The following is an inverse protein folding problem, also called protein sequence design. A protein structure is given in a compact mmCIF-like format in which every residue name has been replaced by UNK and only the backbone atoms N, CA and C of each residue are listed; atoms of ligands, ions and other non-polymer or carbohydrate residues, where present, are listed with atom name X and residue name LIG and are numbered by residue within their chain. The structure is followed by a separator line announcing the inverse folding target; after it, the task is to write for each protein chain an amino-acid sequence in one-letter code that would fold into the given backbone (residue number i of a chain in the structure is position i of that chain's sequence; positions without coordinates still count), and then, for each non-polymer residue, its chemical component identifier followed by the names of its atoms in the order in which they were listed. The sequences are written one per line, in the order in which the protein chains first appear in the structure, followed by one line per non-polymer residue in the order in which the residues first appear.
data_IF_431541238969
#
_entry.id   IF_431541238969
#
_cell.length_a   1.000
_cell.length_b   1.000
_cell.length_c   1.000
_cell.angle_alpha   90.00
_cell.angle_beta   90.00
_cell.angle_gamma   90.00
#
_symmetry.space_group_name_H-M   'P 1'
#
loop_
_entity.id
_entity.type
_entity.pdbx_description
1 polymer ?
#
# COMPACT_ATOMS: atom_id res chain seq x y z
N UNK A 1 -15.86 -6.25 -53.88
CA UNK A 1 -15.62 -5.60 -52.57
C UNK A 1 -15.34 -6.69 -51.31
N UNK A 2 -14.44 -6.51 -51.32
CA UNK A 2 -13.98 -7.44 -49.77
C UNK A 2 -12.59 -6.12 -49.31
N UNK A 3 -13.29 -5.53 -48.26
CA UNK A 3 -11.81 -4.61 -47.41
C UNK A 3 -11.38 -5.22 -46.56
N UNK A 4 -10.23 -5.59 -46.73
CA UNK A 4 -9.51 -6.59 -45.53
C UNK A 4 -9.37 -4.63 -44.90
N UNK A 5 -10.26 -5.05 -43.77
CA UNK A 5 -10.02 -3.87 -42.42
C UNK A 5 -8.83 -4.48 -42.04
N UNK A 6 -7.85 -4.04 -42.24
CA UNK A 6 -6.14 -4.20 -41.04
C UNK A 6 -6.74 -3.78 -39.75
N UNK A 7 -7.05 -4.64 -39.21
CA UNK A 7 -7.04 -4.38 -37.37
C UNK A 7 -5.72 -3.59 -37.35
N UNK A 8 -6.21 -2.40 -37.16
CA UNK A 8 -5.01 -1.66 -36.22
C UNK A 8 -5.33 -2.18 -34.60
N UNK A 9 -4.27 -2.86 -34.70
CA UNK A 9 -3.65 -3.05 -33.25
C UNK A 9 -2.78 -1.98 -33.01
N UNK A 10 -3.59 -1.17 -31.88
CA UNK A 10 -3.10 -0.11 -30.95
C UNK A 10 -2.07 -0.63 -30.41
N UNK A 11 -0.74 -0.91 -30.61
CA UNK A 11 0.02 -0.72 -29.48
C UNK A 11 -0.04 0.21 -28.86
N UNK A 12 -0.78 -0.58 -27.54
CA UNK A 12 -0.57 0.26 -25.99
C UNK A 12 0.83 -0.07 -25.46
N UNK A 13 0.91 1.05 -25.85
CA UNK A 13 2.31 1.20 -25.09
C UNK A 13 2.58 0.85 -23.73
N UNK A 14 2.66 -0.35 -23.35
CA UNK A 14 2.05 -1.12 -22.05
C UNK A 14 4.01 -0.45 -21.25
N UNK A 15 3.59 0.90 -20.76
CA UNK A 15 4.08 1.44 -19.57
C UNK A 15 4.66 0.26 -18.63
N UNK A 16 6.11 -0.96 -19.00
CA UNK A 16 6.65 -1.95 -18.34
C UNK A 16 5.99 -1.62 -16.71
N UNK A 17 5.47 -2.77 -16.00
CA UNK A 17 4.96 -2.28 -14.48
C UNK A 17 6.37 -1.78 -13.45
N UNK A 18 6.69 -0.84 -12.96
CA UNK A 18 7.55 -0.54 -11.95
C UNK A 18 7.15 -0.99 -10.50
N UNK A 19 7.93 -2.34 -10.13
CA UNK A 19 7.38 -2.58 -8.55
C UNK A 19 8.24 -2.39 -7.89
N UNK A 20 8.31 -2.41 -6.62
CA UNK A 20 9.02 -2.54 -5.46
C UNK A 20 8.33 -3.43 -4.80
N UNK A 21 9.09 -4.51 -4.07
CA UNK A 21 8.42 -5.54 -3.29
C UNK A 21 9.30 -5.07 -1.50
N UNK A 22 7.90 -4.56 -1.12
CA UNK A 22 8.60 -5.10 0.27
C UNK A 22 9.33 -6.08 1.23
N UNK A 23 9.70 -7.52 0.34
CA UNK A 23 10.13 -8.38 0.91
C UNK A 23 11.52 -8.01 0.31
N UNK A 24 12.12 -7.04 -0.63
CA UNK A 24 13.60 -6.80 -1.08
C UNK A 24 14.17 -5.33 0.35
N UNK A 25 13.15 -5.24 0.92
CA UNK A 25 13.54 -4.57 2.34
C UNK A 25 13.37 -5.04 3.60
N UNK A 26 13.39 -6.22 3.64
CA UNK A 26 13.47 -7.18 4.66
C UNK A 26 12.24 -7.29 5.19
N UNK A 27 10.59 -7.39 4.29
CA UNK A 27 9.49 -7.97 4.74
C UNK A 27 9.63 -8.83 5.42
N UNK A 28 8.68 -9.59 6.67
CA UNK A 28 8.75 -10.88 6.70
C UNK A 28 7.28 -11.61 6.96
N UNK A 29 7.12 -12.22 5.48
CA UNK A 29 5.55 -13.22 5.77
C UNK A 29 4.74 -14.20 6.48
N UNK A 30 5.93 -13.97 7.83
CA UNK A 30 5.81 -14.76 9.25
C UNK A 30 4.92 -14.63 9.80
N UNK A 31 3.49 -13.42 9.91
CA UNK A 31 2.88 -12.71 11.19
C UNK A 31 3.00 -12.69 12.43
N UNK A 32 4.65 -12.65 12.70
CA UNK A 32 5.49 -12.29 14.28
C UNK A 32 6.78 -11.18 13.65
N UNK A 33 8.04 -10.80 13.09
CA UNK A 33 8.54 -9.86 12.96
C UNK A 33 7.70 -8.79 12.04
N UNK A 34 8.50 -7.82 12.94
CA UNK A 34 7.71 -6.53 12.53
C UNK A 34 8.64 -5.87 10.86
N UNK A 35 7.20 -5.67 10.35
CA UNK A 35 7.85 -5.45 8.77
C UNK A 35 7.92 -3.65 8.85
N UNK A 36 7.33 -2.60 9.75
CA UNK A 36 7.51 -1.87 9.11
C UNK A 36 8.28 -0.75 8.81
N UNK A 37 10.00 -0.99 9.30
CA UNK A 37 10.95 -0.21 8.88
C UNK A 37 11.04 -1.07 7.43
N UNK A 38 10.86 -2.00 7.04
CA UNK A 38 10.42 -2.50 5.55
C UNK A 38 9.54 -1.83 4.64
N UNK A 39 8.64 -1.54 5.29
CA UNK A 39 6.84 -0.42 4.76
C UNK A 39 7.54 0.79 4.77
N UNK A 40 8.11 1.31 5.44
CA UNK A 40 9.08 3.07 5.20
C UNK A 40 10.33 2.94 4.44
N UNK A 41 10.65 1.97 4.09
CA UNK A 41 11.85 2.00 3.39
C UNK A 41 11.48 1.71 1.70
N UNK A 42 10.68 1.17 1.61
CA UNK A 42 9.84 0.08 0.39
C UNK A 42 9.02 1.61 -0.10
N UNK A 43 8.35 2.63 0.92
CA UNK A 43 7.99 3.35 0.66
C UNK A 43 8.29 4.71 -0.18
N UNK A 44 9.45 5.14 0.76
CA UNK A 44 10.28 6.27 0.45
C UNK A 44 11.23 5.72 -0.83
N UNK A 45 11.67 4.76 -1.41
CA UNK A 45 12.19 3.75 -2.47
C UNK A 45 10.93 4.82 -3.69
N UNK A 46 9.70 4.14 -3.58
CA UNK A 46 8.71 3.89 -4.56
C UNK A 46 8.15 5.75 -4.72
N UNK A 47 7.88 6.46 -3.83
CA UNK A 47 7.97 7.80 -3.07
C UNK A 47 8.79 8.82 -3.98
N UNK A 48 10.32 8.15 -4.33
CA UNK A 48 11.54 9.29 -5.27
C UNK A 48 11.47 9.11 -6.51
N UNK A 49 11.02 7.71 -6.64
CA UNK A 49 11.08 7.39 -8.53
C UNK A 49 10.62 8.32 -8.96
N UNK A 50 11.38 8.74 -9.80
CA UNK A 50 11.25 9.54 -11.25
C UNK A 50 10.10 8.86 -12.28
N UNK A 51 9.58 7.66 -12.54
CA UNK A 51 8.62 6.78 -13.06
C UNK A 51 7.32 7.25 -13.13
N UNK A 52 6.76 6.99 -14.18
CA UNK A 52 5.34 8.22 -14.19
C UNK A 52 4.68 6.94 -13.17
N UNK A 53 4.00 6.04 -13.06
CA UNK A 53 4.07 5.02 -12.37
C UNK A 53 4.65 3.93 -11.64
N UNK A 54 4.59 4.03 -10.19
CA UNK A 54 4.85 3.11 -9.25
C UNK A 54 4.11 1.73 -8.45
N UNK A 55 4.50 0.56 -8.25
CA UNK A 55 3.84 -0.30 -7.99
C UNK A 55 4.49 -0.62 -6.13
N UNK A 56 4.45 -0.63 -5.38
CA UNK A 56 4.83 -0.78 -3.88
C UNK A 56 3.75 -2.10 -3.80
N UNK A 57 4.75 -3.27 -3.56
CA UNK A 57 4.02 -4.65 -3.66
C UNK A 57 4.10 -5.45 -2.56
N UNK A 58 3.39 -5.92 -2.05
CA UNK A 58 2.96 -6.66 -0.82
C UNK A 58 2.45 -8.08 -1.64
N UNK A 59 3.84 -9.23 -1.07
CA UNK A 59 3.46 -10.53 -1.62
C UNK A 59 2.43 -11.08 -1.10
N UNK A 60 2.17 -12.61 -0.95
CA UNK A 60 1.11 -12.84 -0.11
C UNK A 60 2.00 -13.85 1.04
N UNK A 61 1.23 -13.27 2.12
CA UNK A 61 1.80 -13.98 3.40
C UNK A 61 0.66 -12.64 4.76
N UNK A 62 1.35 -12.88 5.71
CA UNK A 62 0.76 -12.13 6.52
C UNK A 62 1.83 -11.32 7.47
N UNK A 63 1.97 -10.21 7.48
CA UNK A 63 3.06 -9.12 7.75
C UNK A 63 2.23 -8.41 8.90
N UNK A 64 3.26 -8.29 10.24
CA UNK A 64 3.03 -7.71 11.40
C UNK A 64 3.59 -5.93 10.64
N UNK A 65 2.71 -5.09 10.68
CA UNK A 65 2.69 -3.66 10.45
C UNK A 65 2.53 -2.87 11.86
N UNK A 66 3.28 -2.14 12.32
CA UNK A 66 3.45 -1.13 13.45
C UNK A 66 2.70 0.24 12.95
N UNK A 67 2.03 1.38 13.61
CA UNK A 67 2.40 2.74 13.49
C UNK A 67 3.02 2.80 12.26
N UNK A 68 3.11 3.47 11.05
CA UNK A 68 3.81 3.96 9.73
C UNK A 68 2.95 5.30 9.14
N UNK A 69 3.67 6.23 9.07
CA UNK A 69 3.38 7.36 8.31
C UNK A 69 4.46 7.40 7.14
N UNK A 70 3.20 7.77 6.00
CA UNK A 70 3.79 7.09 4.58
C UNK A 70 3.95 8.48 3.95
N UNK A 71 4.92 9.14 4.27
CA UNK A 71 5.23 10.44 3.65
C UNK A 71 5.29 10.87 1.74
N UNK A 72 4.30 11.42 1.76
CA UNK A 72 4.72 12.23 0.32
C UNK A 72 5.22 14.09 0.29
N UNK A 73 5.51 14.80 -0.85
CA UNK A 73 4.73 14.49 -1.85
C UNK A 73 5.38 13.87 -2.66
N UNK A 74 4.92 12.67 -3.29
CA UNK A 74 5.67 11.42 -4.33
C UNK A 74 5.60 12.25 -5.92
N UNK A 75 6.88 11.97 -6.46
CA UNK A 75 6.84 12.57 -7.63
C UNK A 75 5.88 11.51 -8.98
N UNK A 76 5.76 10.24 -8.28
CA UNK A 76 5.20 8.76 -9.05
C UNK A 76 3.76 8.76 -8.80
N UNK A 77 2.78 8.19 -9.35
CA UNK A 77 1.91 8.54 -8.99
C UNK A 77 1.91 6.97 -8.48
N UNK A 78 1.66 6.60 -7.22
CA UNK A 78 1.67 4.99 -6.17
C UNK A 78 0.53 4.54 -6.57
N UNK A 79 0.85 2.84 -6.85
CA UNK A 79 -0.27 2.23 -6.43
C UNK A 79 0.19 1.50 -5.55
N UNK A 80 -0.61 1.08 -4.36
CA UNK A 80 -0.60 0.07 -3.28
C UNK A 80 -1.18 -1.28 -3.08
N UNK A 81 0.01 -2.36 -4.28
CA UNK A 81 -0.92 -3.51 -4.61
C UNK A 81 -0.41 -4.47 -3.35
N UNK A 82 -1.14 -5.02 -2.62
CA UNK A 82 -1.56 -5.71 -0.88
C UNK A 82 -1.75 -7.26 -1.77
N UNK A 83 -1.19 -7.87 -1.76
CA UNK A 83 -1.65 -9.55 -2.05
C UNK A 83 -1.70 -10.33 -0.53
N UNK A 84 -0.88 -9.59 0.42
CA UNK A 84 -1.22 -10.78 1.45
C UNK A 84 -1.92 -9.46 2.64
N UNK A 85 -1.30 -10.33 4.03
CA UNK A 85 -2.40 -9.64 4.57
C UNK A 85 -1.59 -8.70 5.71
N UNK A 86 -1.92 -7.76 6.32
CA UNK A 86 -1.30 -6.78 7.11
C UNK A 86 -1.93 -6.97 8.24
N UNK A 87 -1.06 -7.57 9.41
CA UNK A 87 -1.60 -7.38 10.80
C UNK A 87 -1.20 -6.44 11.61
N UNK A 88 -2.48 -5.09 12.55
CA UNK A 88 -2.02 -4.42 13.44
C UNK A 88 -1.53 -4.94 14.50
N UNK A 89 -1.12 -4.13 15.59
CA UNK A 89 -0.11 -4.44 16.89
C UNK A 89 -1.57 -4.91 17.44
N UNK A 90 -1.48 -5.54 18.60
CA UNK A 90 -2.34 -6.50 19.83
C UNK A 90 -2.92 -4.90 20.50
N UNK A 91 -1.55 -4.26 20.92
CA UNK A 91 -1.57 -3.34 21.70
C UNK A 91 -2.09 -1.96 21.16
N UNK A 92 -3.43 -1.51 21.02
CA UNK A 92 -3.58 -0.18 21.01
C UNK A 92 -3.06 1.04 21.26
N UNK A 93 -2.18 0.81 22.85
CA UNK A 93 -0.96 1.48 22.56
C UNK A 93 -0.08 2.02 22.38
N UNK A 94 0.11 1.20 21.16
CA UNK A 94 1.34 1.25 20.69
C UNK A 94 1.03 1.87 19.43
N UNK A 95 -0.33 1.96 18.72
CA UNK A 95 -0.99 3.52 18.28
C UNK A 95 -1.19 4.54 18.80
N UNK A 96 -1.55 4.52 20.04
CA UNK A 96 -1.71 6.14 20.92
C UNK A 96 -0.94 6.57 21.54
N UNK A 97 0.33 6.68 21.28
CA UNK A 97 1.74 7.04 22.52
C UNK A 97 1.85 8.46 22.08
N UNK A 98 1.64 8.83 21.00
CA UNK A 98 1.89 10.35 20.34
C UNK A 98 0.91 11.24 20.89
N UNK A 99 0.97 12.73 21.63
CA UNK A 99 0.28 13.74 21.78
C UNK A 99 0.10 14.79 20.63
N UNK A 100 0.41 13.62 19.32
CA UNK A 100 0.04 14.59 17.95
C UNK A 100 -1.37 13.54 17.11
N UNK A 101 -2.04 14.25 16.39
CA UNK A 101 -3.22 13.89 16.26
C UNK A 101 -3.38 13.02 15.28
N UNK A 102 -1.98 12.45 14.48
CA UNK A 102 -1.45 10.98 14.06
C UNK A 102 -0.91 10.10 14.32
N UNK A 103 -1.20 9.79 16.01
CA UNK A 103 -1.10 8.90 16.90
C UNK A 103 -2.59 7.81 17.01
N UNK A 104 -3.07 8.04 16.13
CA UNK A 104 -4.86 7.20 16.58
C UNK A 104 -4.89 6.39 15.37
N UNK A 105 -3.76 6.48 14.15
CA UNK A 105 -4.38 5.84 13.12
C UNK A 105 -2.84 5.13 12.43
N UNK A 106 -3.46 3.50 12.05
CA UNK A 106 -2.55 2.94 11.92
C UNK A 106 -1.43 2.80 10.62
N UNK A 107 -1.84 3.16 9.24
CA UNK A 107 -0.97 3.19 8.15
C UNK A 107 -1.61 4.35 7.81
N UNK A 108 -0.74 5.66 7.71
CA UNK A 108 -1.07 6.86 7.65
C UNK A 108 -0.56 7.72 6.24
N UNK A 109 -1.32 7.85 5.26
CA UNK A 109 -0.18 9.02 3.70
C UNK A 109 -0.49 9.85 4.24
N UNK A 110 0.56 10.54 4.36
CA UNK A 110 0.64 12.25 4.72
C UNK A 110 1.19 12.91 3.35
N UNK A 111 0.29 13.60 2.97
CA UNK A 111 0.68 14.48 1.96
C UNK A 111 0.91 13.89 0.80
N UNK A 112 0.40 12.47 0.38
CA UNK A 112 0.10 11.91 -0.93
C UNK A 112 -0.93 12.26 -1.59
N UNK A 113 -0.38 12.75 -3.18
CA UNK A 113 -1.30 12.57 -4.06
C UNK A 113 -1.05 11.75 -5.29
N UNK A 114 -2.60 11.48 -6.22
CA UNK A 114 -2.19 10.52 -6.88
C UNK A 114 -2.12 9.09 -6.27
N UNK A 115 -2.44 8.55 -5.46
CA UNK A 115 -2.37 7.03 -5.06
C UNK A 115 -3.66 6.08 -5.49
N UNK A 116 -3.91 5.03 -5.63
CA UNK A 116 -4.56 4.29 -5.73
C UNK A 116 -3.90 2.97 -4.47
N UNK A 117 -4.75 2.04 -3.96
CA UNK A 117 -4.83 0.65 -3.16
C UNK A 117 -5.69 -0.29 -3.81
N UNK A 118 -4.74 -1.63 -3.90
CA UNK A 118 -5.82 -2.55 -4.67
C UNK A 118 -5.33 -3.47 -3.98
N UNK A 119 -5.48 -4.98 -4.38
CA UNK A 119 -5.17 -6.23 -3.66
C UNK A 119 -5.94 -7.18 -4.05
N UNK A 120 -5.79 -8.15 -4.28
CA UNK A 120 -6.27 -9.91 -4.24
C UNK A 120 -7.12 -10.20 -3.17
N UNK A 121 -8.58 -9.91 -3.42
CA UNK A 121 -9.80 -9.78 -2.22
C UNK A 121 -9.47 -8.71 -1.53
N UNK A 122 -10.52 -7.96 -1.03
CA UNK A 122 -10.65 -7.03 0.00
C UNK A 122 -9.76 -7.26 1.00
N UNK A 123 -8.80 -5.63 0.79
CA UNK A 123 -7.50 -5.35 1.21
C UNK A 123 -7.76 -5.50 2.89
N UNK A 124 -7.17 -7.34 3.38
CA UNK A 124 -7.49 -7.36 4.65
C UNK A 124 -6.44 -6.79 5.66
N UNK A 125 -6.94 -5.64 6.59
CA UNK A 125 -6.30 -5.59 8.23
C UNK A 125 -6.84 -6.35 8.88
N UNK A 126 -6.37 -7.00 9.61
CA UNK A 126 -6.43 -7.63 11.21
C UNK A 126 -6.01 -6.63 11.91
N UNK A 127 -7.38 -6.39 13.17
CA UNK A 127 -6.93 -5.48 14.16
C UNK A 127 -6.73 -7.45 15.50
N UNK A 128 -5.29 -7.10 16.05
CA UNK A 128 -5.31 -8.47 16.73
C UNK A 128 -6.13 -8.60 17.96
N UNK A 129 -7.16 -7.57 18.42
CA UNK A 129 -7.26 -7.45 19.89
C UNK A 129 -8.71 -8.12 19.57
N UNK A 130 -9.39 -7.89 18.35
CA UNK A 130 -11.52 -8.46 18.50
C UNK A 130 -11.14 -9.55 17.42
N UNK A 131 -10.53 -10.18 16.17
CA UNK A 131 -10.58 -11.03 15.39
C UNK A 131 -11.38 -10.06 14.26
N UNK A 132 -11.64 -9.53 14.01
CA UNK A 132 -12.45 -8.53 13.16
C UNK A 132 -11.95 -8.29 12.25
N UNK A 133 -12.65 -8.79 10.92
CA UNK A 133 -11.61 -8.57 9.28
C UNK A 133 -12.13 -6.71 8.94
N UNK A 134 -11.34 -5.89 8.89
CA UNK A 134 -11.63 -4.88 8.31
C UNK A 134 -11.24 -4.86 6.88
N UNK A 135 -12.03 -4.23 5.92
CA UNK A 135 -12.25 -4.75 4.85
C UNK A 135 -11.67 -2.98 4.14
N UNK A 136 -10.33 -2.33 4.25
CA UNK A 136 -10.07 -1.12 3.61
C UNK A 136 -10.92 -0.46 2.42
N UNK A 137 -11.44 -1.66 1.50
CA UNK A 137 -12.08 -1.28 0.54
C UNK A 137 -13.64 -0.76 0.55
N UNK A 138 -13.96 -1.28 1.63
CA UNK A 138 -14.97 -0.92 2.27
C UNK A 138 -15.49 0.69 3.96
N UNK A 139 -14.10 1.00 3.68
CA UNK A 139 -13.96 2.14 4.45
C UNK A 139 -14.12 3.52 3.58
N UNK A 140 -15.36 4.29 4.24
CA UNK A 140 -15.75 5.62 3.62
C UNK A 140 -14.63 6.08 3.33
N UNK A 141 -14.50 7.19 2.14
CA UNK A 141 -13.62 8.49 1.41
C UNK A 141 -13.85 9.22 2.67
N UNK A 142 -13.43 9.24 4.18
CA UNK A 142 -13.15 9.99 4.94
C UNK A 142 -11.51 10.64 5.05
N UNK A 143 -11.15 10.56 3.96
CA UNK A 143 -9.66 11.30 3.68
C UNK A 143 -10.10 12.87 2.51
N UNK A 144 -11.34 13.11 2.18
CA UNK A 144 -11.36 14.14 1.33
C UNK A 144 -11.61 15.37 1.75
N UNK A 145 -11.60 15.66 3.40
CA UNK A 145 -11.73 17.07 4.29
C UNK A 145 -10.60 17.03 5.09
N UNK A 146 -9.77 16.77 5.39
CA UNK A 146 -8.66 17.53 6.17
C UNK A 146 -7.53 18.65 5.09
#
# INVERSE_FOLDING_TARGET
MIIATSCLFESTNGTAAYSINVAHFGARPDGKTDSSKAFLKAWSSACRSTRPVVTVYVPRGRYVVRNVVLNGPCRSRIVMQINGTLLAPSNYWELGNSTSTTGRFWITFHRVTRMSIRGVNSVLVVQQHSGKWVDISEQPNEARNI
#
